data_IF_580724535969
#
_entry.id   IF_580724535969
#
_cell.length_a   1.000
_cell.length_b   1.000
_cell.length_c   1.000
_cell.angle_alpha   90.00
_cell.angle_beta   90.00
_cell.angle_gamma   90.00
#
_symmetry.space_group_name_H-M   'P 1'
#
loop_
_entity.id
_entity.type
_entity.pdbx_description
1 polymer ?
#
# COMPACT_ATOMS: atom_id res chain seq x y z
N UNK A 1 5.31 22.14 8.66
CA UNK A 1 4.68 20.71 8.36
C UNK A 1 4.06 20.47 7.36
N UNK A 2 4.07 19.97 6.27
CA UNK A 2 3.65 19.51 4.99
C UNK A 2 1.93 18.59 5.50
N UNK A 3 1.25 19.62 5.06
CA UNK A 3 -0.55 19.00 4.95
C UNK A 3 -0.05 18.09 3.94
N UNK A 4 -0.83 16.82 4.43
CA UNK A 4 -0.90 15.44 3.13
C UNK A 4 -2.18 16.25 2.41
N UNK A 5 -3.08 16.91 2.87
CA UNK A 5 -4.09 17.77 2.10
C UNK A 5 -3.71 18.31 0.95
N UNK A 6 -2.27 18.80 0.49
CA UNK A 6 -1.76 19.66 -0.43
C UNK A 6 -0.54 18.62 -1.27
N UNK A 7 -0.78 17.66 -1.14
CA UNK A 7 0.61 17.16 -1.53
C UNK A 7 -0.17 16.45 -2.94
N UNK A 8 0.95 16.08 -4.05
CA UNK A 8 0.20 15.64 -5.08
C UNK A 8 -0.30 13.70 -4.95
N UNK A 9 -0.90 13.35 -5.78
CA UNK A 9 -1.42 12.06 -6.06
C UNK A 9 -0.19 11.13 -5.78
N UNK A 10 0.87 11.66 -7.11
CA UNK A 10 2.28 11.27 -7.07
C UNK A 10 3.05 11.20 -5.65
N UNK A 11 2.88 11.97 -4.92
CA UNK A 11 3.88 12.13 -3.45
C UNK A 11 3.07 10.99 -2.21
N UNK A 12 1.47 11.29 -2.50
CA UNK A 12 0.78 10.66 -1.54
C UNK A 12 1.44 9.20 -1.80
N UNK A 13 1.12 9.02 -3.14
CA UNK A 13 1.91 7.20 -3.29
C UNK A 13 2.78 7.20 -3.15
N UNK A 14 4.13 7.79 -3.18
CA UNK A 14 5.47 7.76 -2.70
C UNK A 14 5.86 7.72 -1.33
N UNK A 15 5.25 8.80 -0.97
CA UNK A 15 5.00 8.37 0.64
C UNK A 15 4.56 7.17 1.05
N UNK A 16 3.69 6.92 0.88
CA UNK A 16 3.12 5.54 1.15
C UNK A 16 3.74 4.14 1.46
N UNK A 17 5.19 4.23 -0.20
CA UNK A 17 5.71 2.89 -0.69
C UNK A 17 6.64 3.56 0.69
N UNK A 18 7.01 4.12 0.82
CA UNK A 18 8.66 4.72 1.57
C UNK A 18 8.02 4.18 3.16
N UNK A 19 6.89 4.77 3.24
CA UNK A 19 6.70 4.44 4.93
C UNK A 19 6.42 3.12 5.37
N UNK A 20 5.94 2.61 4.42
CA UNK A 20 5.64 1.24 4.63
C UNK A 20 6.63 -0.06 4.28
N UNK A 21 7.44 0.29 2.90
CA UNK A 21 8.05 -0.85 2.37
C UNK A 21 9.75 0.12 1.69
N UNK A 22 10.44 0.74 2.57
CA UNK A 22 11.67 1.34 2.14
C UNK A 22 12.61 0.26 2.67
N UNK A 23 12.71 -0.49 4.06
CA UNK A 23 13.38 -1.32 4.32
C UNK A 23 13.49 -2.80 3.19
N UNK A 24 12.50 -2.62 2.65
CA UNK A 24 12.20 -3.81 1.68
C UNK A 24 12.96 -3.63 0.30
N UNK A 25 13.38 -2.28 -0.05
CA UNK A 25 13.83 -1.44 -1.16
C UNK A 25 12.98 -1.80 -2.13
N UNK A 26 13.45 -1.67 -3.52
CA UNK A 26 12.51 -1.55 -4.75
C UNK A 26 11.49 -2.29 -4.90
N UNK A 27 11.34 -4.20 -4.51
CA UNK A 27 10.76 -5.39 -4.61
C UNK A 27 9.47 -4.71 -3.80
N UNK A 28 10.06 -4.63 -2.69
CA UNK A 28 8.93 -4.38 -1.41
C UNK A 28 7.73 -3.39 -1.80
N UNK A 29 8.34 -2.27 -2.03
CA UNK A 29 7.44 -0.56 -2.52
C UNK A 29 6.71 -0.97 -3.34
N UNK A 30 7.33 -2.03 -4.86
CA UNK A 30 6.01 -2.25 -6.19
C UNK A 30 5.32 -2.91 -5.20
N UNK A 31 5.45 -4.17 -4.34
CA UNK A 31 4.43 -5.27 -4.17
C UNK A 31 3.51 -3.92 -3.12
N UNK A 32 3.69 -3.01 -2.35
CA UNK A 32 2.60 -2.19 -1.66
C UNK A 32 2.21 -1.23 -2.44
N UNK A 33 2.71 -1.14 -3.60
CA UNK A 33 2.08 -0.20 -5.10
C UNK A 33 1.17 -0.83 -5.88
N UNK A 34 1.18 -2.42 -6.04
CA UNK A 34 0.45 -3.55 -6.33
C UNK A 34 -0.89 -3.59 -5.34
N UNK A 35 -0.68 -3.62 -4.51
CA UNK A 35 -2.01 -3.58 -3.58
C UNK A 35 -2.66 -1.99 -3.37
N UNK A 36 -2.16 -1.20 -3.61
CA UNK A 36 -2.62 0.07 -3.57
C UNK A 36 -3.44 -0.18 -4.83
N UNK A 37 -2.71 -0.26 -6.32
CA UNK A 37 -2.98 -0.17 -7.43
C UNK A 37 -4.25 -1.66 -7.63
N UNK A 38 -4.69 -2.52 -7.52
CA UNK A 38 -5.27 -3.69 -6.87
C UNK A 38 -6.90 -3.28 -5.91
N UNK A 39 -6.52 -2.42 -5.18
CA UNK A 39 -7.75 -1.81 -4.39
C UNK A 39 -8.10 -0.41 -5.30
N UNK A 40 -7.40 0.62 -6.31
CA UNK A 40 -7.92 1.57 -7.14
C UNK A 40 -8.92 0.96 -8.16
N UNK A 41 -8.54 -0.11 -8.60
CA UNK A 41 -8.99 -0.89 -9.83
C UNK A 41 -10.53 -1.68 -9.25
N UNK A 42 -10.89 -1.95 -8.38
CA UNK A 42 -11.49 -2.39 -7.62
C UNK A 42 -12.00 -1.40 -6.14
N UNK A 43 -12.73 -0.64 -6.19
CA UNK A 43 -12.94 0.39 -5.44
C UNK A 43 -13.80 0.24 -4.41
N UNK A 44 -13.15 -0.16 -3.51
CA UNK A 44 -14.49 -0.90 -1.82
C UNK A 44 -14.46 0.48 -0.68
N UNK A 45 -14.68 -0.16 -0.07
CA UNK A 45 -14.75 1.17 1.20
C UNK A 45 -13.42 1.49 1.82
N UNK A 46 -12.23 1.53 0.88
CA UNK A 46 -10.98 2.27 1.23
C UNK A 46 -10.69 2.73 0.71
N UNK A 47 -11.43 3.29 -0.75
CA UNK A 47 -11.71 4.41 -1.62
C UNK A 47 -11.45 4.27 -3.07
N UNK A 48 -11.97 5.56 -3.78
CA UNK A 48 -11.86 4.91 -5.29
C UNK A 48 -10.55 5.66 -6.01
N UNK A 49 -9.72 6.56 -5.41
CA UNK A 49 -8.35 7.42 -5.85
C UNK A 49 -7.05 6.30 -5.26
N UNK A 50 -5.87 6.66 -5.75
CA UNK A 50 -4.85 6.41 -5.22
C UNK A 50 -4.58 7.20 -4.25
N UNK A 51 -4.72 8.66 -3.93
CA UNK A 51 -4.84 9.41 -2.50
C UNK A 51 -5.61 8.76 -1.73
N UNK A 52 -7.81 8.47 -2.42
CA UNK A 52 -8.26 7.83 -1.19
C UNK A 52 -7.88 6.57 -0.35
N UNK A 53 -7.51 5.65 -1.43
CA UNK A 53 -6.74 4.60 -0.31
C UNK A 53 -5.61 4.92 0.53
N UNK A 54 -4.44 5.40 -0.11
CA UNK A 54 -3.56 6.05 0.89
C UNK A 54 -3.90 6.56 2.12
N UNK A 55 -4.36 7.50 2.10
CA UNK A 55 -4.96 8.53 3.13
C UNK A 55 -5.72 7.91 3.82
N UNK A 56 -6.77 6.81 3.51
CA UNK A 56 -7.78 6.31 4.63
C UNK A 56 -7.27 5.86 5.95
N UNK A 57 -8.15 6.34 7.08
CA UNK A 57 -7.48 6.07 8.63
C UNK A 57 -7.27 4.51 8.30
N UNK A 58 -6.16 4.36 9.26
CA UNK A 58 -5.72 2.67 9.38
C UNK A 58 -5.55 2.27 8.14
N UNK A 59 -5.35 2.09 7.13
CA UNK A 59 -4.93 1.36 6.37
C UNK A 59 -3.18 1.56 5.74
N UNK A 60 -2.87 2.34 5.79
CA UNK A 60 -1.22 2.57 5.77
C UNK A 60 -1.03 3.38 7.07
N UNK A 61 0.00 2.82 7.98
CA UNK A 61 0.35 3.34 9.65
C UNK A 61 0.96 4.48 9.41
N UNK A 62 1.99 4.70 8.51
CA UNK A 62 2.30 5.69 8.54
C UNK A 62 2.25 7.27 8.24
N UNK A 63 0.42 6.94 8.20
CA UNK A 63 0.09 8.62 7.96
C UNK A 63 -0.63 8.79 9.36
N UNK A 64 -0.53 7.71 10.23
CA UNK A 64 -1.12 7.92 11.42
C UNK A 64 -0.61 8.72 12.28
N UNK A 65 -0.93 9.92 13.37
CA UNK A 65 -0.27 11.10 13.89
C UNK A 65 0.59 10.77 14.97
N UNK A 66 0.36 9.14 15.65
CA UNK A 66 1.02 8.46 16.31
C UNK A 66 2.81 7.84 15.88
N UNK A 67 2.82 7.68 14.48
CA UNK A 67 3.10 6.92 14.01
C UNK A 67 5.25 7.64 13.98
N UNK A 68 5.87 7.22 14.69
CA UNK A 68 7.17 7.77 14.91
C UNK A 68 7.59 8.32 13.77
N UNK A 69 7.60 7.87 12.36
CA UNK A 69 8.12 8.36 11.15
C UNK A 69 7.21 8.96 10.32
N UNK A 70 6.88 9.50 10.95
CA UNK A 70 5.50 10.69 9.90
C UNK A 70 6.12 11.69 10.21
N UNK A 71 6.97 12.18 10.79
CA UNK A 71 7.80 13.78 10.56
C UNK A 71 8.97 13.40 9.28
N UNK A 72 9.36 12.07 9.66
CA UNK A 72 10.70 12.25 8.58
C UNK A 72 9.85 11.81 7.16
N UNK A 73 8.66 11.17 7.02
CA UNK A 73 7.56 10.87 5.62
C UNK A 73 7.34 12.11 5.26
N UNK A 74 7.01 13.65 5.94
CA UNK A 74 6.09 14.37 5.66
C UNK A 74 7.54 15.27 4.93
N UNK A 75 8.60 15.45 5.83
CA UNK A 75 9.70 16.01 5.79
C UNK A 75 10.60 15.34 4.04
N UNK A 76 10.44 14.13 3.94
CA UNK A 76 11.32 13.41 2.80
C UNK A 76 11.32 14.35 1.45
N UNK A 77 12.17 14.40 0.71
CA UNK A 77 12.05 14.93 -0.39
C UNK A 77 13.36 14.09 -1.47
N UNK A 78 13.21 14.58 -2.68
CA UNK A 78 14.12 13.76 -3.97
C UNK A 78 14.83 13.81 -3.74
N UNK A 79 15.95 14.38 -2.84
CA UNK A 79 17.10 14.35 -2.70
C UNK A 79 17.65 13.04 -1.85
N UNK A 80 16.70 12.24 -1.77
CA UNK A 80 16.59 10.70 -0.82
C UNK A 80 16.57 9.79 -2.17
N UNK A 81 17.35 8.52 -2.41
CA UNK A 81 17.27 7.34 -3.53
C UNK A 81 16.41 6.54 -2.97
N UNK A 82 15.98 6.57 -2.02
CA UNK A 82 14.91 5.29 -1.49
C UNK A 82 13.29 6.22 -1.80
N UNK A 83 13.47 7.53 -1.44
CA UNK A 83 11.79 8.37 -1.70
C UNK A 83 12.18 8.16 -3.11
N UNK A 84 13.34 8.47 -4.22
CA UNK A 84 13.39 8.98 -5.57
C UNK A 84 12.69 7.77 -6.30
N UNK A 85 13.17 6.51 -5.81
CA UNK A 85 12.45 5.22 -6.10
C UNK A 85 10.98 5.13 -6.04
N UNK A 86 10.77 5.31 -4.71
CA UNK A 86 9.19 5.69 -4.40
C UNK A 86 8.43 6.10 -5.54
N UNK A 87 8.79 7.31 -5.64
CA UNK A 87 8.39 8.34 -6.93
C UNK A 87 8.50 7.79 -8.56
N UNK A 88 9.18 6.95 -8.68
CA UNK A 88 9.75 6.45 -9.74
C UNK A 88 8.36 5.27 -10.17
N UNK A 89 7.71 4.43 -9.08
CA UNK A 89 6.99 3.93 -8.88
C UNK A 89 5.97 4.35 -9.01
N UNK A 90 5.81 4.99 -8.43
CA UNK A 90 4.37 5.39 -7.98
C UNK A 90 3.94 6.42 -9.01
N UNK A 91 4.87 7.15 -9.70
CA UNK A 91 4.45 7.07 -11.59
C UNK A 91 3.82 6.14 -12.55
N UNK A 92 4.78 4.84 -12.45
CA UNK A 92 4.22 4.01 -13.07
C UNK A 92 2.77 3.14 -13.01
N UNK A 93 2.62 3.68 -11.68
CA UNK A 93 1.26 3.06 -10.85
C UNK A 93 0.27 3.69 -11.12
N UNK A 94 0.37 4.82 -11.18
CA UNK A 94 -0.34 6.22 -11.30
C UNK A 94 -0.69 5.65 -13.15
N UNK A 95 0.31 5.66 -13.99
CA UNK A 95 -0.10 5.09 -15.58
C UNK A 95 -0.28 4.27 -15.68
N UNK A 96 -0.62 3.17 -14.88
CA UNK A 96 -1.13 1.41 -15.04
C UNK A 96 0.09 0.92 -15.84
N UNK A 97 0.87 1.76 -15.60
CA UNK A 97 2.16 0.32 -16.59
C UNK A 97 2.61 -0.34 -15.12
N UNK A 98 2.90 -0.30 -13.98
CA UNK A 98 2.91 -0.99 -13.22
C UNK A 98 2.42 -2.50 -12.78
N UNK A 99 3.44 -3.64 -13.03
CA UNK A 99 3.41 -5.10 -12.95
C UNK A 99 3.07 -5.44 -11.70
N UNK A 100 1.79 -5.98 -11.57
CA UNK A 100 1.96 -6.37 -10.29
C UNK A 100 2.16 -8.02 -10.36
N UNK A 101 3.20 -8.01 -8.66
CA UNK A 101 3.68 -9.01 -8.02
C UNK A 101 3.42 -9.99 -7.09
N UNK A 102 1.99 -9.39 -6.55
CA UNK A 102 1.35 -9.42 -5.52
C UNK A 102 -0.11 -10.53 -6.08
N UNK A 103 -0.02 -11.48 -7.19
CA UNK A 103 -1.11 -12.15 -7.31
C UNK A 103 -2.47 -11.66 -7.17
N UNK A 104 -2.78 -10.15 -7.23
CA UNK A 104 -4.06 -9.76 -7.12
C UNK A 104 -4.16 -9.39 -5.86
N UNK A 105 -3.41 -9.14 -4.77
CA UNK A 105 -3.39 -9.21 -3.17
C UNK A 105 -4.37 -7.36 -3.14
N UNK A 106 -4.88 -7.52 -1.80
CA UNK A 106 -5.77 -6.56 -1.18
C UNK A 106 -5.49 -6.30 0.22
N UNK A 107 -4.85 -7.27 0.97
CA UNK A 107 -4.31 -7.09 2.20
C UNK A 107 -2.62 -7.59 2.11
N UNK A 108 -2.08 -7.07 3.28
CA UNK A 108 -0.44 -7.69 3.64
C UNK A 108 -0.15 -7.02 5.06
N UNK A 109 0.59 -8.23 5.87
CA UNK A 109 1.15 -7.76 6.41
C UNK A 109 2.80 -7.57 6.83
N UNK A 110 3.68 -7.44 7.89
CA UNK A 110 4.99 -7.85 7.94
C UNK A 110 5.15 -9.15 8.73
N UNK A 111 6.00 -10.23 8.37
CA UNK A 111 6.12 -11.38 8.85
C UNK A 111 6.05 -11.23 10.47
N UNK A 112 6.63 -10.48 11.04
CA UNK A 112 6.69 -10.36 13.01
C UNK A 112 5.21 -9.98 13.27
N UNK A 113 4.23 -9.76 12.81
CA UNK A 113 2.87 -9.51 13.20
C UNK A 113 1.87 -10.50 12.73
N UNK A 114 0.85 -10.49 13.55
CA UNK A 114 -0.27 -11.59 13.36
C UNK A 114 -2.24 -10.93 13.14
N UNK A 115 -2.09 -10.02 12.11
CA UNK A 115 -3.83 -9.38 12.37
C UNK A 115 -4.43 -10.44 12.43
N UNK A 116 -5.87 -10.21 13.39
CA UNK A 116 -6.68 -11.23 13.92
C UNK A 116 -7.62 -11.27 12.12
N UNK A 117 -7.37 -10.58 10.75
CA UNK A 117 -7.96 -10.91 9.48
C UNK A 117 -6.81 -11.81 8.98
N UNK A 118 -5.68 -12.35 9.11
CA UNK A 118 -4.75 -13.32 8.66
C UNK A 118 -5.54 -15.03 9.11
N UNK A 119 -5.71 -14.83 10.38
CA UNK A 119 -5.70 -16.38 11.03
C UNK A 119 -6.79 -17.18 9.99
N UNK A 120 -5.64 -18.18 9.85
CA UNK A 120 -6.33 -18.59 8.93
C UNK A 120 -6.65 -18.92 7.72
N UNK A 121 -6.17 -18.09 6.74
CA UNK A 121 -5.75 -17.47 5.71
C UNK A 121 -4.42 -17.52 5.14
N UNK A 122 -4.06 -18.20 3.92
CA UNK A 122 -3.36 -18.41 3.37
C UNK A 122 -2.75 -17.15 1.95
N UNK A 123 -1.14 -16.67 2.22
CA UNK A 123 -0.62 -15.83 1.50
C UNK A 123 -0.89 -16.01 0.24
N UNK A 124 -0.83 -14.90 -0.23
CA UNK A 124 -0.89 -15.49 -2.15
C UNK A 124 0.10 -15.08 -2.69
N UNK A 125 1.16 -14.42 -1.95
CA UNK A 125 2.65 -13.84 -2.04
C UNK A 125 3.27 -13.55 -0.72
N UNK A 126 4.54 -14.14 -0.86
CA UNK A 126 5.40 -13.28 0.02
C UNK A 126 6.28 -12.50 -0.66
N UNK A 127 7.04 -11.58 -0.50
CA UNK A 127 8.09 -9.91 -1.07
C UNK A 127 8.74 -9.25 0.51
N UNK A 128 9.96 -10.04 0.29
CA UNK A 128 11.19 -9.61 1.35
C UNK A 128 10.48 -9.99 3.06
N UNK A 129 9.84 -9.12 3.79
CA UNK A 129 9.46 -9.38 5.35
C UNK A 129 7.78 -8.99 4.88
N UNK A 130 7.25 -8.95 4.02
CA UNK A 130 5.83 -8.89 3.64
C UNK A 130 4.96 -10.13 3.17
N UNK A 131 4.03 -10.23 3.75
CA UNK A 131 2.86 -11.56 3.69
C UNK A 131 1.86 -10.88 2.83
N UNK A 132 1.26 -11.07 1.26
CA UNK A 132 0.03 -10.55 0.98
C UNK A 132 -1.28 -11.50 0.59
N UNK A 133 -2.17 -10.85 0.81
CA UNK A 133 -3.13 -11.93 0.81
C UNK A 133 -4.54 -11.13 0.33
N UNK A 134 -5.28 -11.96 -0.60
CA UNK A 134 -6.53 -11.40 -1.26
C UNK A 134 -7.51 -12.18 -0.64
N UNK A 135 -8.38 -11.41 0.05
CA UNK A 135 -8.86 -11.45 1.07
C UNK A 135 -10.68 -10.77 0.36
N UNK A 136 -10.46 -9.90 0.00
CA UNK A 136 -11.96 -9.49 -0.44
C UNK A 136 -11.41 -9.29 -2.05
N UNK A 137 -11.04 -9.07 -2.85
CA UNK A 137 -10.83 -9.36 -3.84
C UNK A 137 -10.76 -10.24 -4.50
N UNK A 138 -11.16 -11.94 -3.69
CA UNK A 138 -11.72 -12.89 -3.96
C UNK A 138 -13.03 -13.39 -3.79
N UNK A 139 -14.03 -14.09 -4.08
CA UNK A 139 -15.29 -14.57 -3.80
C UNK A 139 -16.36 -13.61 -3.87
N UNK A 140 -17.31 -13.22 -4.93
CA UNK A 140 -18.34 -12.78 -4.26
C UNK A 140 -19.48 -13.54 -3.18
N UNK A 141 -20.19 -12.80 -2.67
CA UNK A 141 -20.48 -13.50 -1.04
C UNK A 141 -21.46 -15.36 -2.11
N UNK A 142 -21.28 -16.21 -1.31
CA UNK A 142 -21.92 -17.45 -1.39
C UNK A 142 -23.54 -16.82 -1.24
N UNK A 143 -24.63 -16.55 -2.05
CA UNK A 143 -25.48 -16.71 -1.22
C UNK A 143 -25.83 -18.09 -1.28
N UNK A 144 -25.96 -18.64 -0.11
CA UNK A 144 -26.45 -19.45 0.24
C UNK A 144 -27.83 -19.78 -0.47
N UNK A 145 -28.30 -20.36 -1.25
CA UNK A 145 -29.73 -20.26 -1.69
C UNK A 145 -30.45 -21.09 -0.57
N UNK A 146 -31.42 -20.83 -0.01
CA UNK A 146 -32.64 -21.65 0.67
C UNK A 146 -33.74 -22.15 0.06
#
# INVERSE_FOLDING_TARGET
MTDPSTLSAREVVARTLWGEARGEGIAGMAAVAGVIANRVRNPRWWGKTAPAVCLKPYQFSCWLEQDPNRDKLLAITDSDRTFRAALDIADEMLAGRLRDVTANADHYHTVGVSPTWSVGKTPVAEIGDHRFFRLELTAPIRVLKK
#
